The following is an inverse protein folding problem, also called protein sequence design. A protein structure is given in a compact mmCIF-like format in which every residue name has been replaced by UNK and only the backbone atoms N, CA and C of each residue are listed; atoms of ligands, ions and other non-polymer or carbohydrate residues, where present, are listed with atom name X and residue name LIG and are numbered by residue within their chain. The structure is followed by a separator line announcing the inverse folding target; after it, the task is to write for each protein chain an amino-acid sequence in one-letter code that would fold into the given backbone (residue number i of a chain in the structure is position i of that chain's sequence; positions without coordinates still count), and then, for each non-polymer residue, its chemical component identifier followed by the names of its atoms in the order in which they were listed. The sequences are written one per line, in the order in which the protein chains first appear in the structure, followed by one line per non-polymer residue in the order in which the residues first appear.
data_IF_014593580853
#
_entry.id   IF_014593580853
#
_cell.length_a   1.000
_cell.length_b   1.000
_cell.length_c   1.000
_cell.angle_alpha   90.00
_cell.angle_beta   90.00
_cell.angle_gamma   90.00
#
_symmetry.space_group_name_H-M   'P 1'
#
loop_
_entity.id
_entity.type
_entity.pdbx_description
1 polymer ?
#
# COMPACT_ATOMS: atom_id res chain seq x y z
N UNK A 1 -7.37 16.11 -4.23
CA UNK A 1 -5.68 15.48 -3.39
C UNK A 1 -5.23 14.40 -4.22
N UNK A 2 -4.10 15.04 -4.71
CA UNK A 2 -3.31 14.00 -5.53
C UNK A 2 -2.26 12.60 -4.62
N UNK A 3 -1.51 11.93 -5.65
CA UNK A 3 -0.92 10.81 -5.03
C UNK A 3 0.22 11.37 -4.32
N UNK A 4 1.01 12.49 -5.11
CA UNK A 4 1.93 13.40 -4.29
C UNK A 4 1.24 14.03 -2.75
N UNK A 5 0.47 14.26 -2.95
CA UNK A 5 0.32 14.57 -1.30
C UNK A 5 -0.30 14.13 -0.60
N UNK A 6 -0.71 12.88 -0.69
CA UNK A 6 -1.06 11.65 0.25
C UNK A 6 0.18 10.77 0.31
N UNK A 7 1.13 11.27 -0.26
CA UNK A 7 2.55 10.02 -0.17
C UNK A 7 3.30 11.16 1.10
N UNK A 8 2.87 12.56 1.12
CA UNK A 8 3.62 13.43 2.06
C UNK A 8 2.91 13.71 3.33
N UNK A 9 1.66 13.07 3.49
CA UNK A 9 0.94 13.00 4.36
C UNK A 9 1.53 11.53 5.29
N UNK A 10 1.39 10.99 4.50
CA UNK A 10 1.61 9.83 4.66
C UNK A 10 2.82 9.54 5.60
N UNK A 11 4.29 10.54 4.64
CA UNK A 11 5.52 10.94 5.40
C UNK A 11 5.23 11.74 6.81
N UNK A 12 4.50 12.51 6.29
CA UNK A 12 4.18 13.43 8.40
C UNK A 12 3.50 12.24 8.97
N UNK A 13 3.03 11.40 8.70
CA UNK A 13 2.15 10.49 9.65
C UNK A 13 3.75 9.59 10.25
N UNK A 14 4.41 9.39 9.52
CA UNK A 14 5.54 8.36 10.19
C UNK A 14 5.46 6.83 9.18
N UNK A 15 4.81 7.48 8.11
CA UNK A 15 4.96 5.96 7.09
C UNK A 15 5.80 6.26 6.16
N UNK A 16 7.22 6.75 6.64
CA UNK A 16 7.95 7.02 5.40
C UNK A 16 8.79 6.10 4.69
N UNK A 17 8.26 4.74 4.66
CA UNK A 17 8.82 3.63 4.04
C UNK A 17 7.46 2.79 2.40
N UNK A 18 7.90 3.16 1.35
CA UNK A 18 7.15 2.13 0.68
C UNK A 18 7.15 0.72 1.11
N UNK A 19 5.76 0.21 1.08
CA UNK A 19 5.68 -1.34 1.00
C UNK A 19 5.54 -2.08 -0.65
N UNK A 20 5.81 -2.84 -1.02
CA UNK A 20 5.86 -3.74 -1.98
C UNK A 20 5.25 -4.86 -2.07
N UNK A 21 4.51 -5.68 -2.49
CA UNK A 21 3.93 -6.61 -2.54
C UNK A 21 4.77 -7.64 -3.65
N UNK A 22 4.91 -9.07 -3.03
CA UNK A 22 5.68 -9.80 -3.89
C UNK A 22 6.03 -11.31 -3.40
N UNK A 23 5.16 -11.85 -4.01
CA UNK A 23 5.47 -13.50 -3.53
C UNK A 23 4.24 -14.01 -2.30
N UNK A 24 3.11 -12.91 -2.46
CA UNK A 24 2.49 -12.92 -1.04
C UNK A 24 2.63 -12.29 0.50
N UNK A 25 4.15 -11.63 -0.13
CA UNK A 25 4.78 -11.10 0.95
C UNK A 25 4.76 -9.87 0.73
N UNK A 26 5.11 -8.91 2.10
CA UNK A 26 5.23 -7.04 1.56
C UNK A 26 6.85 -6.96 1.95
N UNK A 27 7.68 -6.57 1.05
CA UNK A 27 8.54 -5.80 1.18
C UNK A 27 8.87 -4.13 1.51
N UNK A 28 9.32 -4.14 2.56
CA UNK A 28 9.90 -2.83 2.86
C UNK A 28 11.03 -1.98 2.08
N UNK A 29 10.74 -1.08 1.26
CA UNK A 29 12.08 -0.19 0.26
C UNK A 29 12.96 0.46 1.53
N UNK A 30 14.29 -0.20 1.17
CA UNK A 30 15.08 0.10 2.46
C UNK A 30 15.06 -0.69 3.41
N UNK A 31 14.50 -2.12 3.57
CA UNK A 31 14.57 -2.65 4.65
C UNK A 31 14.60 -4.31 3.98
N UNK A 32 15.41 -5.13 4.18
CA UNK A 32 15.27 -6.74 4.13
C UNK A 32 14.06 -7.42 4.64
N UNK A 33 13.46 -6.59 5.24
CA UNK A 33 12.14 -7.25 6.34
C UNK A 33 11.05 -7.16 5.23
N UNK A 34 10.46 -9.02 5.50
CA UNK A 34 9.35 -9.35 4.47
C UNK A 34 8.75 -9.28 5.53
N UNK A 35 7.16 -8.90 5.63
CA UNK A 35 6.13 -9.11 6.49
C UNK A 35 5.06 -9.85 5.79
N UNK A 36 4.43 -11.09 6.75
CA UNK A 36 3.45 -11.75 6.19
C UNK A 36 2.23 -10.46 5.68
N UNK A 37 1.31 -10.96 5.00
CA UNK A 37 0.03 -10.12 4.47
C UNK A 37 -1.07 -10.40 6.14
N UNK A 38 -0.47 -11.66 7.03
CA UNK A 38 -1.23 -11.89 7.92
C UNK A 38 -0.84 -10.80 9.56
N UNK A 39 0.52 -10.73 9.11
CA UNK A 39 1.34 -9.68 10.36
C UNK A 39 0.77 -8.26 9.92
N UNK A 40 0.14 -7.69 9.08
CA UNK A 40 -0.01 -6.78 7.83
C UNK A 40 -1.30 -5.94 8.69
N UNK A 41 -2.07 -4.72 9.37
CA UNK A 41 -2.86 -4.34 9.51
C UNK A 41 -2.81 -3.05 8.84
N UNK A 42 -4.15 -2.75 7.32
CA UNK A 42 -4.77 -1.73 7.31
C UNK A 42 -5.20 -0.41 7.93
N UNK A 43 -4.33 0.78 8.20
CA UNK A 43 -4.84 1.82 9.46
C UNK A 43 -6.09 2.82 8.29
N UNK A 44 -5.38 2.94 7.24
CA UNK A 44 -6.09 3.79 6.63
C UNK A 44 -5.70 3.45 5.12
N UNK A 45 -6.31 4.09 4.25
CA UNK A 45 -6.90 3.46 2.32
C UNK A 45 -7.20 5.12 2.18
N UNK A 46 -7.04 5.27 0.89
CA UNK A 46 -7.40 6.31 0.22
C UNK A 46 -6.86 6.10 -1.18
N UNK A 47 -8.14 6.08 -1.95
CA UNK A 47 -7.90 6.09 -3.39
C UNK A 47 -8.25 7.54 -3.98
N UNK A 48 -7.06 7.74 -5.00
CA UNK A 48 -6.71 9.01 -5.97
C UNK A 48 -7.34 8.86 -7.26
N UNK A 49 -8.05 9.47 -7.42
CA UNK A 49 -8.65 9.71 -8.86
C UNK A 49 -8.50 11.02 -9.07
N UNK A 50 -7.44 11.07 -10.34
CA UNK A 50 -6.20 11.89 -10.11
C UNK A 50 -6.79 11.74 -11.96
N UNK A 51 -8.54 12.47 -12.42
CA UNK A 51 -8.92 12.43 -13.17
C UNK A 51 -8.27 12.89 -14.76
N UNK A 52 -8.27 12.26 -15.82
CA UNK A 52 -8.19 12.12 -17.66
C UNK A 52 -7.16 11.14 -17.57
N UNK A 53 -6.39 10.82 -17.02
CA UNK A 53 -5.81 9.24 -17.64
C UNK A 53 -5.64 8.25 -16.71
N UNK A 54 -5.70 7.22 -17.21
CA UNK A 54 -6.28 5.66 -16.83
C UNK A 54 -5.12 4.96 -16.11
N UNK A 55 -4.00 5.86 -16.29
CA UNK A 55 -2.88 5.08 -15.28
C UNK A 55 -2.50 6.41 -14.08
N UNK A 56 -3.75 7.41 -13.78
CA UNK A 56 -3.27 8.48 -12.50
C UNK A 56 -3.76 7.41 -11.43
N UNK A 57 -4.93 6.63 -11.75
CA UNK A 57 -5.82 6.03 -10.80
C UNK A 57 -5.35 5.24 -10.19
N UNK A 58 -4.71 5.30 -8.57
CA UNK A 58 -4.28 4.14 -7.53
C UNK A 58 -4.81 4.23 -6.26
N UNK A 59 -4.78 3.44 -5.50
CA UNK A 59 -5.12 3.24 -4.25
C UNK A 59 -3.82 3.40 -3.29
N UNK A 60 -3.32 4.21 -2.35
CA UNK A 60 -2.51 3.80 -1.00
C UNK A 60 -3.23 3.71 0.03
N UNK A 61 -2.24 2.39 0.18
CA UNK A 61 -2.97 1.77 2.03
C UNK A 61 -1.95 1.86 2.42
N UNK A 62 -2.53 2.91 3.74
CA UNK A 62 -1.36 2.55 4.96
C UNK A 62 -1.11 2.10 5.64
N UNK A 63 -0.23 1.09 5.93
CA UNK A 63 -0.29 -0.74 6.54
C UNK A 63 0.71 -0.04 7.73
N UNK A 64 0.22 -0.78 9.22
CA UNK A 64 0.87 -1.05 9.93
C UNK A 64 1.58 -2.88 10.36
N UNK A 65 2.53 -3.09 10.36
CA UNK A 65 2.90 -4.35 10.84
C UNK A 65 2.93 -4.47 12.07
N UNK A 66 2.95 -5.72 12.67
CA UNK A 66 2.20 -6.16 14.43
C UNK A 66 3.99 -5.67 15.20
N UNK A 67 5.05 -5.54 14.76
CA UNK A 67 5.99 -5.11 15.25
C UNK A 67 6.35 -3.31 15.44
N UNK A 68 4.86 -2.81 14.56
CA UNK A 68 4.98 -1.29 14.99
C UNK A 68 6.05 -0.58 13.51
N UNK A 69 6.19 -1.59 12.74
CA UNK A 69 6.47 -1.13 11.60
C UNK A 69 5.66 -0.67 10.41
N UNK A 70 5.81 1.07 10.04
CA UNK A 70 4.21 1.41 9.33
C UNK A 70 5.05 1.95 7.51
N UNK A 71 4.11 1.23 6.80
CA UNK A 71 4.82 1.68 5.66
C UNK A 71 3.53 2.03 4.69
N UNK A 72 3.43 3.03 3.56
CA UNK A 72 2.70 2.43 2.54
C UNK A 72 2.61 2.51 1.17
N UNK A 73 1.71 1.25 0.69
CA UNK A 73 1.45 0.58 -0.40
C UNK A 73 0.73 1.32 -1.43
N UNK A 74 1.22 1.57 -2.68
CA UNK A 74 0.29 2.13 -3.61
C UNK A 74 0.24 1.05 -4.56
N UNK A 75 -1.13 1.13 -5.13
CA UNK A 75 -1.51 0.22 -5.73
C UNK A 75 -2.20 0.94 -6.93
N UNK A 76 -1.83 0.74 -8.10
CA UNK A 76 -2.25 1.26 -9.47
C UNK A 76 -3.76 0.52 -10.33
N UNK A 77 -4.58 1.19 -10.42
CA UNK A 77 -5.46 0.67 -10.84
C UNK A 77 -5.38 0.10 -12.60
N UNK A 78 -4.80 1.01 -13.15
CA UNK A 78 -4.33 0.83 -14.13
C UNK A 78 -4.28 -1.07 -14.67
N UNK A 79 -4.70 -1.63 -15.86
CA UNK A 79 -4.53 -2.93 -15.95
C UNK A 79 -3.56 -3.73 -16.06
N UNK A 80 -2.73 -3.28 -15.34
CA UNK A 80 -0.85 -4.12 -15.29
C UNK A 80 -0.91 -4.52 -13.71
N UNK A 81 -1.91 -4.30 -13.12
CA UNK A 81 -1.64 -4.23 -11.22
C UNK A 81 -1.43 -6.15 -11.53
N UNK A 82 -0.05 -6.08 -10.94
CA UNK A 82 0.65 -7.05 -10.28
C UNK A 82 0.12 -8.05 -9.84
N UNK A 83 -0.37 -9.24 -10.28
CA UNK A 83 -1.29 -9.63 -9.35
C UNK A 83 -1.32 -10.34 -8.12
N UNK A 84 0.22 -9.96 -7.57
CA UNK A 84 0.74 -10.31 -6.51
C UNK A 84 0.03 -9.16 -5.75
N UNK A 85 -0.12 -8.11 -6.23
CA UNK A 85 -0.35 -6.93 -5.40
C UNK A 85 -1.47 -6.94 -5.22
N UNK A 86 -2.56 -7.49 -6.14
CA UNK A 86 -3.64 -7.34 -6.23
C UNK A 86 -4.38 -8.59 -5.16
N UNK A 87 -3.36 -9.85 -5.29
CA UNK A 87 -3.96 -11.27 -4.30
C UNK A 87 -3.41 -10.38 -2.32
N UNK A 88 -2.65 -9.61 -2.31
CA UNK A 88 -2.15 -8.96 -1.05
C UNK A 88 -3.50 -7.96 -0.69
N UNK A 89 -3.90 -6.88 -1.87
CA UNK A 89 -4.86 -6.19 -1.01
C UNK A 89 -6.07 -6.62 -0.77
N UNK A 90 -6.63 -8.03 -1.15
CA UNK A 90 -7.70 -8.80 -1.47
C UNK A 90 -7.38 -9.01 0.31
N UNK A 91 -6.58 -9.82 0.48
CA UNK A 91 -6.55 -10.68 1.73
C UNK A 91 -6.13 -9.62 2.87
N UNK A 92 -5.54 -8.46 2.87
CA UNK A 92 -5.73 -7.18 3.61
C UNK A 92 -7.55 -6.95 3.74
N UNK A 93 -7.56 -6.76 2.49
CA UNK A 93 -9.03 -6.16 2.69
C UNK A 93 -10.39 -7.25 3.84
N UNK A 94 -10.22 -8.44 3.04
CA UNK A 94 -10.60 -9.81 3.72
C UNK A 94 -10.70 -9.53 5.50
N UNK A 95 -9.54 -9.67 5.94
CA UNK A 95 -9.01 -9.48 7.28
C UNK A 95 -9.42 -8.07 8.01
N UNK A 96 -10.18 -7.37 7.51
CA UNK A 96 -10.31 -5.88 8.24
C UNK A 96 -12.47 -5.98 7.72
N UNK A 97 -12.83 -7.14 7.31
CA UNK A 97 -14.37 -7.49 7.31
C UNK A 97 -14.69 -8.62 7.88
#
# INVERSE_FOLDING_TARGET
MNLIELQDLARERGFSHVFSASDNHVTCDGRETRYHADDLTIIDCRSVDAGTDPGDDATLYMIEAKDGTRGMLIVPDSFHTDPDKAELVDHLRRKQG
#
